data_IF_318707868338
#
_entry.id   IF_318707868338
#
_cell.length_a   1.000
_cell.length_b   1.000
_cell.length_c   1.000
_cell.angle_alpha   90.00
_cell.angle_beta   90.00
_cell.angle_gamma   90.00
#
_symmetry.space_group_name_H-M   'P 1'
#
loop_
_entity.id
_entity.type
_entity.pdbx_description
1 polymer ?
#
# COMPACT_ATOMS: atom_id res chain seq x y z
N UNK A 1 -30.27 25.27 -1.60
CA UNK A 1 -29.88 23.95 -1.98
C UNK A 1 -31.16 23.09 -1.66
N UNK A 2 -31.13 21.81 -1.23
CA UNK A 2 -32.07 21.61 -0.68
C UNK A 2 -33.10 21.55 0.00
N UNK A 3 -32.56 22.23 1.65
CA UNK A 3 -33.41 23.26 2.51
C UNK A 3 -34.41 24.09 1.87
N UNK A 4 -34.20 24.70 1.22
CA UNK A 4 -34.59 25.61 0.74
C UNK A 4 -36.33 25.29 0.20
N UNK A 5 -36.12 24.13 -0.50
CA UNK A 5 -37.55 23.65 -1.20
C UNK A 5 -38.01 22.96 0.14
N UNK A 6 -37.33 22.88 1.53
CA UNK A 6 -38.07 21.70 2.27
C UNK A 6 -39.08 23.01 3.14
N UNK A 7 -40.52 22.10 3.42
CA UNK A 7 -41.73 22.69 4.08
C UNK A 7 -41.01 22.94 5.41
N UNK A 8 -42.00 23.79 6.49
CA UNK A 8 -40.94 24.36 8.02
C UNK A 8 -40.89 22.55 8.53
N UNK A 9 -42.24 22.00 8.51
CA UNK A 9 -42.61 20.32 9.13
C UNK A 9 -41.18 19.80 8.56
N UNK A 10 -40.99 19.71 7.25
CA UNK A 10 -40.33 18.87 6.49
C UNK A 10 -38.76 19.10 6.87
N UNK A 11 -38.73 20.43 7.18
CA UNK A 11 -37.00 20.99 7.96
C UNK A 11 -36.85 20.48 9.01
N UNK A 12 -37.74 20.56 10.09
CA UNK A 12 -37.90 20.27 11.51
C UNK A 12 -37.55 18.91 11.75
N UNK A 13 -38.01 17.56 10.58
CA UNK A 13 -37.91 16.15 10.80
C UNK A 13 -36.37 15.82 10.06
N UNK A 14 -36.08 16.69 9.18
CA UNK A 14 -34.69 16.63 9.01
C UNK A 14 -33.35 17.56 9.37
N UNK A 15 -33.73 18.37 10.09
CA UNK A 15 -32.77 18.59 10.52
C UNK A 15 -31.35 18.02 11.12
N UNK A 16 -31.94 16.94 11.98
CA UNK A 16 -30.87 16.03 12.28
C UNK A 16 -30.11 14.95 11.47
N UNK A 17 -30.52 14.59 10.93
CA UNK A 17 -30.32 14.18 9.40
C UNK A 17 -29.54 14.95 8.78
N UNK A 18 -29.86 16.03 7.99
CA UNK A 18 -29.02 16.69 7.31
C UNK A 18 -27.70 17.25 8.14
N UNK A 19 -27.83 17.31 9.76
CA UNK A 19 -26.68 17.53 10.09
C UNK A 19 -25.56 16.67 9.93
N UNK A 20 -25.91 15.12 10.74
CA UNK A 20 -25.39 14.06 10.54
C UNK A 20 -24.71 14.27 9.09
N UNK A 21 -25.84 14.02 7.80
CA UNK A 21 -25.37 13.38 6.37
C UNK A 21 -23.82 14.79 6.56
N UNK A 22 -23.96 15.66 6.52
CA UNK A 22 -23.19 16.89 6.38
C UNK A 22 -21.52 16.50 7.10
N UNK A 23 -21.99 16.38 8.36
CA UNK A 23 -20.83 15.94 9.11
C UNK A 23 -20.25 14.67 8.26
N UNK A 24 -20.83 13.75 7.97
CA UNK A 24 -19.70 12.65 6.94
C UNK A 24 -19.05 12.98 6.53
N UNK A 25 -20.38 13.87 5.70
CA UNK A 25 -19.34 14.25 4.10
C UNK A 25 -18.38 15.56 4.53
N UNK A 26 -18.46 16.01 5.29
CA UNK A 26 -17.45 17.03 5.70
C UNK A 26 -16.02 16.31 5.96
N UNK A 27 -16.05 14.91 6.99
CA UNK A 27 -15.12 14.27 7.15
C UNK A 27 -14.74 13.72 5.71
N UNK A 28 -15.20 13.24 4.81
CA UNK A 28 -14.77 12.47 3.83
C UNK A 28 -13.65 13.72 3.03
N UNK A 29 -14.63 14.72 2.93
CA UNK A 29 -13.44 15.86 2.32
C UNK A 29 -12.32 16.78 2.94
N UNK A 30 -12.45 16.46 4.25
CA UNK A 30 -11.05 16.46 5.22
C UNK A 30 -10.02 15.45 5.05
N UNK A 31 -10.40 14.12 4.72
CA UNK A 31 -9.70 12.86 4.29
C UNK A 31 -8.97 13.17 2.77
N UNK A 32 -9.59 14.04 2.13
CA UNK A 32 -9.25 14.58 0.68
C UNK A 32 -9.63 13.70 -0.62
N UNK A 33 -11.23 13.18 -0.22
CA UNK A 33 -11.22 12.10 -1.04
C UNK A 33 -12.80 12.76 -1.36
N UNK A 34 -12.53 14.17 -1.88
CA UNK A 34 -13.88 15.01 -2.50
C UNK A 34 -13.78 14.86 -3.97
N UNK A 35 -12.76 13.58 -4.68
CA UNK A 35 -13.15 13.54 -6.05
C UNK A 35 -13.61 12.18 -6.12
N UNK A 36 -14.26 11.45 -5.07
CA UNK A 36 -14.96 10.22 -5.22
C UNK A 36 -16.47 10.37 -5.56
N UNK A 37 -16.76 9.72 -6.16
CA UNK A 37 -18.32 9.90 -6.30
C UNK A 37 -19.02 8.66 -5.45
N UNK A 38 -19.64 9.00 -4.85
CA UNK A 38 -20.85 8.05 -3.98
C UNK A 38 -21.34 6.87 -3.97
N UNK A 39 -21.01 6.57 -5.96
CA UNK A 39 -21.80 5.59 -5.81
C UNK A 39 -20.51 4.87 -6.52
N UNK A 40 -19.10 5.12 -6.44
CA UNK A 40 -17.75 4.43 -7.36
C UNK A 40 -18.27 2.94 -6.27
N UNK A 41 -17.85 1.73 -6.88
CA UNK A 41 -17.36 0.86 -6.43
C UNK A 41 -16.43 0.39 -5.44
N UNK A 42 -16.99 -0.20 -4.04
CA UNK A 42 -15.73 -0.37 -3.40
C UNK A 42 -14.51 -1.35 -3.81
N UNK A 43 -14.82 -2.26 -4.86
CA UNK A 43 -13.59 -3.06 -5.26
C UNK A 43 -13.01 -2.20 -6.26
N UNK A 44 -13.37 -0.70 -6.68
CA UNK A 44 -11.90 -0.06 -7.17
C UNK A 44 -11.39 0.46 -6.45
N UNK A 45 -11.45 1.02 -5.39
CA UNK A 45 -11.12 1.93 -4.23
C UNK A 45 -9.36 1.27 -3.90
N UNK A 46 -8.36 1.77 -4.27
CA UNK A 46 -7.21 1.84 -3.50
C UNK A 46 -7.08 1.24 -1.82
N UNK A 47 -6.38 0.94 -1.26
CA UNK A 47 -5.86 0.90 -0.25
C UNK A 47 -5.96 1.96 0.29
N UNK A 48 -5.32 2.78 0.33
CA UNK A 48 -5.45 4.02 0.78
C UNK A 48 -7.01 4.99 0.79
N UNK A 49 -7.46 5.13 -0.27
CA UNK A 49 -9.08 5.27 -0.19
C UNK A 49 -9.66 4.70 0.53
N UNK A 50 -9.61 3.57 0.53
CA UNK A 50 -10.52 2.63 1.58
C UNK A 50 -10.21 2.60 3.02
N UNK A 51 -9.06 3.01 3.48
CA UNK A 51 -8.31 3.27 4.83
C UNK A 51 -9.18 4.88 5.21
N UNK A 52 -8.95 5.69 3.86
CA UNK A 52 -9.48 6.95 5.06
C UNK A 52 -10.76 7.15 4.67
N UNK A 53 -11.56 6.31 4.03
CA UNK A 53 -13.27 6.00 4.34
C UNK A 53 -12.95 5.20 5.25
N UNK A 54 -12.91 4.60 5.94
CA UNK A 54 -13.27 3.78 7.29
C UNK A 54 -12.45 4.75 8.24
N UNK A 55 -11.61 5.93 8.26
CA UNK A 55 -11.34 6.94 9.16
C UNK A 55 -12.48 8.02 9.52
N UNK A 56 -12.78 8.38 8.14
CA UNK A 56 -13.97 9.64 8.07
C UNK A 56 -15.02 9.11 8.59
N UNK A 57 -15.65 7.73 9.07
CA UNK A 57 -16.60 6.89 9.23
C UNK A 57 -16.32 6.96 10.63
N UNK A 58 -14.90 6.71 10.99
CA UNK A 58 -15.23 7.03 12.72
C UNK A 58 -15.14 7.96 13.44
N UNK A 59 -14.31 9.02 12.44
CA UNK A 59 -14.69 9.87 13.01
C UNK A 59 -16.07 10.54 13.70
N UNK A 60 -16.28 10.56 12.04
CA UNK A 60 -17.89 10.84 11.92
C UNK A 60 -18.68 10.13 13.22
N UNK A 61 -18.51 9.36 14.22
CA UNK A 61 -19.15 8.91 15.34
C UNK A 61 -19.05 9.56 16.51
N UNK A 62 -17.87 10.56 16.22
CA UNK A 62 -17.76 11.89 17.60
C UNK A 62 -17.18 11.18 19.33
N UNK A 63 -16.92 10.18 19.12
CA UNK A 63 -16.69 9.04 20.35
C UNK A 63 -15.24 9.75 21.00
N UNK A 64 -15.50 9.75 21.91
CA UNK A 64 -14.70 10.00 23.00
C UNK A 64 -13.76 9.24 24.13
N UNK A 65 -12.86 9.27 24.49
CA UNK A 65 -11.79 8.27 25.17
C UNK A 65 -11.72 6.71 24.53
N UNK A 66 -11.46 6.80 23.42
CA UNK A 66 -11.23 5.97 22.31
C UNK A 66 -9.64 5.73 21.86
N UNK A 67 -8.90 5.25 21.47
CA UNK A 67 -7.87 4.45 21.18
C UNK A 67 -8.13 4.32 19.58
N UNK A 68 -7.45 5.14 19.27
CA UNK A 68 -7.24 4.51 17.17
C UNK A 68 -5.87 4.38 17.21
N UNK A 69 -5.80 3.20 16.48
CA UNK A 69 -4.79 2.59 15.88
C UNK A 69 -4.65 3.39 13.91
N UNK A 70 -3.46 3.59 13.58
CA UNK A 70 -3.72 4.01 12.13
C UNK A 70 -2.41 3.54 11.67
N UNK A 71 -2.09 2.61 10.66
CA UNK A 71 -1.23 2.19 10.46
C UNK A 71 -0.68 2.86 8.37
N UNK A 72 0.44 3.48 8.25
CA UNK A 72 0.90 4.22 7.50
C UNK A 72 -0.47 5.17 6.59
N UNK A 73 -1.36 6.09 7.40
CA UNK A 73 -2.78 6.48 6.63
C UNK A 73 -2.44 7.49 5.37
N UNK A 74 -0.67 8.07 5.43
CA UNK A 74 -0.77 8.95 4.26
C UNK A 74 -0.01 7.99 3.00
N UNK A 75 -0.06 6.90 2.97
CA UNK A 75 0.06 6.23 1.81
C UNK A 75 -0.30 6.63 0.76
N UNK A 76 0.04 6.68 -0.54
CA UNK A 76 -0.32 7.07 -1.54
C UNK A 76 -1.29 8.76 -1.72
N UNK A 77 -0.82 9.28 -1.07
CA UNK A 77 -1.00 11.10 -0.76
C UNK A 77 0.04 11.94 -1.07
N UNK A 78 -1.03 12.93 -1.67
CA UNK A 78 -0.23 14.17 -2.38
C UNK A 78 -0.23 14.43 -0.59
N UNK A 79 1.47 15.02 -1.04
CA UNK A 79 1.44 16.11 -0.08
C UNK A 79 0.62 17.67 0.35
N UNK A 80 -0.42 17.98 -0.24
CA UNK A 80 -0.98 18.82 -0.02
C UNK A 80 -2.23 18.07 1.13
N UNK A 81 -2.74 16.97 0.28
CA UNK A 81 -3.84 16.33 1.46
C UNK A 81 -2.93 15.53 2.45
N UNK A 82 -1.73 15.29 2.67
CA UNK A 82 -1.14 15.15 4.12
C UNK A 82 -1.68 16.00 5.56
N UNK A 83 -1.40 17.38 4.61
CA UNK A 83 -1.96 18.36 5.41
C UNK A 83 -3.57 18.37 6.02
N UNK A 84 -4.33 17.73 4.88
CA UNK A 84 -5.51 17.76 5.51
C UNK A 84 -5.93 16.53 6.44
N UNK A 85 -5.34 15.40 6.21
CA UNK A 85 -5.17 13.89 7.21
C UNK A 85 -4.45 14.55 8.24
N UNK A 86 -3.61 14.99 8.87
CA UNK A 86 -2.53 16.13 9.98
C UNK A 86 -4.07 16.64 10.56
N UNK A 87 -4.66 17.17 10.44
CA UNK A 87 -5.35 18.54 10.61
C UNK A 87 -6.75 17.79 11.21
N UNK A 88 -7.23 16.61 10.68
CA UNK A 88 -8.12 15.64 11.09
C UNK A 88 -8.06 14.73 11.73
N UNK A 89 -6.39 14.28 11.91
CA UNK A 89 -6.13 13.26 13.08
C UNK A 89 -5.96 14.23 14.67
N UNK A 90 -5.57 15.61 14.21
CA UNK A 90 -5.62 16.76 15.61
C UNK A 90 -6.81 17.05 16.02
N UNK A 91 -7.91 16.99 15.41
CA UNK A 91 -9.22 17.05 15.51
C UNK A 91 -9.66 16.12 16.40
N UNK A 92 -9.13 14.70 15.92
CA UNK A 92 -9.56 13.38 16.38
C UNK A 92 -9.38 13.52 17.71
N UNK A 93 -7.82 13.88 18.08
CA UNK A 93 -7.18 13.66 19.57
C UNK A 93 -8.42 14.96 20.05
N UNK A 94 -8.16 16.52 19.36
CA UNK A 94 -8.68 17.38 20.77
C UNK A 94 -10.39 16.94 21.11
N UNK A 95 -11.12 16.02 20.38
CA UNK A 95 -11.89 15.36 20.92
C UNK A 95 -12.46 14.75 22.29
N UNK A 96 -10.67 14.51 22.53
CA UNK A 96 -10.56 14.15 23.69
C UNK A 96 -9.98 12.46 23.53
N UNK A 97 -10.13 12.13 22.52
CA UNK A 97 -9.33 10.87 22.18
C UNK A 97 -7.56 10.59 22.19
N UNK A 98 -6.87 9.21 22.03
CA UNK A 98 -5.84 9.05 21.65
C UNK A 98 -5.61 8.65 20.65
N UNK A 99 -4.68 9.31 19.41
CA UNK A 99 -4.46 8.77 18.05
C UNK A 99 -2.76 7.93 18.24
N UNK A 100 -2.86 6.96 18.06
CA UNK A 100 -1.53 6.20 17.73
C UNK A 100 -1.43 5.87 15.93
N UNK A 101 -0.54 6.44 15.45
CA UNK A 101 0.16 6.47 14.22
C UNK A 101 1.33 5.75 13.53
N UNK A 102 1.35 4.76 13.13
CA UNK A 102 2.59 4.20 12.48
C UNK A 102 3.34 5.02 11.31
N UNK A 103 4.24 5.65 11.51
CA UNK A 103 4.17 6.67 9.84
C UNK A 103 5.89 6.62 9.63
N UNK A 104 5.93 6.94 8.13
CA UNK A 104 7.48 7.33 7.74
C UNK A 104 7.17 8.87 7.26
N UNK A 105 6.25 9.50 7.30
CA UNK A 105 6.35 10.92 6.87
C UNK A 105 6.87 12.11 7.60
N UNK A 106 8.02 12.19 6.98
CA UNK A 106 8.23 14.14 8.01
C UNK A 106 7.48 14.93 8.57
N UNK A 107 6.38 15.43 7.90
CA UNK A 107 5.34 16.21 8.29
C UNK A 107 4.50 15.68 9.45
N UNK A 108 3.95 14.74 9.45
CA UNK A 108 3.29 14.03 10.31
C UNK A 108 4.15 13.44 11.77
N UNK A 109 5.23 12.87 11.54
CA UNK A 109 5.78 12.92 12.72
C UNK A 109 6.35 14.69 13.29
N UNK A 110 6.71 15.16 12.25
CA UNK A 110 7.19 16.48 13.33
C UNK A 110 5.24 17.51 14.10
N UNK A 111 4.40 16.98 13.49
CA UNK A 111 2.84 17.49 13.90
C UNK A 111 2.52 16.68 15.27
N UNK A 112 3.02 15.62 15.39
CA UNK A 112 2.72 14.74 16.67
C UNK A 112 3.20 15.35 17.61
N UNK A 113 2.42 14.60 18.91
CA UNK A 113 3.06 15.39 20.46
C UNK A 113 3.95 14.65 20.85
N UNK A 114 4.04 13.18 20.58
CA UNK A 114 4.60 12.55 21.25
C UNK A 114 5.23 11.65 20.43
N UNK A 115 6.83 11.01 19.84
CA UNK A 115 7.33 9.89 19.05
C UNK A 115 7.95 8.91 19.68
N UNK A 116 7.87 7.81 19.32
CA UNK A 116 8.54 6.27 19.64
C UNK A 116 9.38 6.39 17.99
N UNK A 117 10.36 6.36 18.57
CA UNK A 117 11.34 5.58 17.23
C UNK A 117 11.98 4.19 17.49
N UNK A 118 11.90 3.37 16.56
CA UNK A 118 12.30 2.25 16.80
C UNK A 118 13.40 1.53 15.77
N UNK A 119 13.81 0.86 16.78
CA UNK A 119 15.35 0.52 15.57
C UNK A 119 16.31 -0.37 16.87
N UNK A 120 17.72 0.04 16.78
CA UNK A 120 18.58 1.00 15.87
C UNK A 120 18.50 0.38 14.24
N UNK A 121 18.16 -1.07 14.19
CA UNK A 121 18.31 -1.44 12.67
C UNK A 121 16.73 -2.41 12.72
N UNK A 122 16.86 -3.12 11.65
CA UNK A 122 15.68 -4.07 11.05
C UNK A 122 16.02 -5.20 11.69
N UNK A 123 14.76 -6.39 11.68
CA UNK A 123 14.96 -7.65 12.09
C UNK A 123 15.63 -7.80 13.55
N UNK A 124 16.43 -9.53 13.83
CA UNK A 124 17.10 -9.10 14.73
C UNK A 124 17.90 -7.83 15.23
N UNK A 125 18.11 -7.48 14.29
CA UNK A 125 18.91 -6.24 15.13
C UNK A 125 18.27 -4.89 15.20
N UNK A 126 17.00 -5.08 15.13
CA UNK A 126 15.60 -4.04 15.73
C UNK A 126 15.13 -4.47 17.00
N UNK A 127 14.12 -3.68 17.06
CA UNK A 127 12.66 -4.26 18.23
C UNK A 127 13.34 -2.98 19.27
N UNK A 128 13.86 -2.54 19.38
CA UNK A 128 14.47 -1.56 20.67
C UNK A 128 13.79 0.32 20.55
N UNK A 129 13.44 0.44 21.60
CA UNK A 129 12.88 2.04 21.64
C UNK A 129 14.31 2.80 21.64
N UNK A 130 14.41 3.56 20.45
CA UNK A 130 15.90 4.05 20.42
C UNK A 130 15.59 5.96 20.79
N UNK A 131 14.35 6.01 20.67
CA UNK A 131 13.79 7.25 21.13
C UNK A 131 12.77 7.45 21.48
N UNK A 132 12.22 8.16 22.87
CA UNK A 132 10.78 8.60 23.05
C UNK A 132 10.96 10.16 23.55
N UNK A 133 10.14 11.05 23.04
CA UNK A 133 10.21 12.42 23.70
C UNK A 133 8.94 13.35 22.65
N UNK A 134 9.43 14.43 22.86
CA UNK A 134 8.55 15.41 21.91
C UNK A 134 9.31 15.53 20.20
N UNK A 135 8.90 16.27 19.24
CA UNK A 135 9.28 16.34 18.13
C UNK A 135 10.89 17.35 18.44
N UNK A 136 10.53 18.18 19.01
CA UNK A 136 12.21 19.08 19.26
C UNK A 136 13.04 18.46 20.10
N UNK A 137 12.55 17.25 20.61
CA UNK A 137 13.73 16.73 21.54
C UNK A 137 14.06 15.75 20.58
N UNK A 138 13.18 14.78 19.65
CA UNK A 138 13.58 14.20 18.57
C UNK A 138 14.75 14.70 17.41
N UNK A 139 14.23 15.97 16.95
CA UNK A 139 15.45 17.18 16.33
C UNK A 139 17.34 17.48 16.94
N UNK A 140 16.99 16.92 18.07
CA UNK A 140 18.35 16.67 18.76
C UNK A 140 18.96 15.78 18.99
N UNK A 141 18.52 14.46 19.34
CA UNK A 141 18.38 13.12 19.56
C UNK A 141 19.84 12.36 18.20
N UNK A 142 20.63 11.52 18.82
CA UNK A 142 21.25 11.39 17.81
C UNK A 142 20.83 9.48 16.62
N UNK A 143 19.22 10.29 17.02
CA UNK A 143 19.23 8.46 16.11
C UNK A 143 19.25 8.68 14.84
N UNK A 144 19.02 7.64 13.98
CA UNK A 144 19.17 7.54 12.73
C UNK A 144 18.00 8.39 12.14
N UNK A 145 16.97 8.46 12.69
CA UNK A 145 15.58 8.77 12.05
C UNK A 145 15.70 10.79 12.72
N UNK A 146 16.13 10.97 13.14
CA UNK A 146 16.70 12.15 14.01
C UNK A 146 17.53 12.76 13.10
N UNK A 147 18.77 12.35 12.38
CA UNK A 147 19.42 12.68 11.12
C UNK A 147 18.63 13.35 10.33
N UNK A 148 18.03 12.23 9.83
CA UNK A 148 17.43 12.39 8.66
C UNK A 148 16.01 13.51 8.87
N UNK A 149 15.39 13.99 9.84
CA UNK A 149 14.31 14.06 10.41
C UNK A 149 14.84 16.04 10.35
N UNK A 150 15.75 16.10 10.91
CA UNK A 150 16.67 17.58 11.32
C UNK A 150 17.15 18.25 9.89
N UNK A 151 17.94 17.36 9.13
CA UNK A 151 18.46 17.35 7.56
C UNK A 151 20.30 17.73 7.85
N UNK A 152 20.62 16.61 8.77
CA UNK A 152 22.14 16.78 8.99
C UNK A 152 22.17 15.17 8.37
N UNK A 153 21.47 13.98 7.97
CA UNK A 153 21.37 13.42 6.92
C UNK A 153 20.71 13.58 6.01
N UNK A 154 21.08 13.59 4.32
CA UNK A 154 20.05 13.89 3.59
C UNK A 154 20.43 13.22 2.16
N UNK A 155 19.45 12.06 1.53
CA UNK A 155 19.47 12.16 0.31
C UNK A 155 20.13 13.04 -0.76
N UNK A 156 21.55 13.05 -1.14
CA UNK A 156 22.05 13.22 -2.38
C UNK A 156 21.79 13.05 -3.37
N UNK A 157 20.87 14.33 -4.04
CA UNK A 157 20.26 14.70 -5.25
C UNK A 157 21.44 14.51 -6.49
N UNK A 158 21.36 13.77 -7.69
CA UNK A 158 23.12 13.64 -8.70
C UNK A 158 22.70 15.39 -8.91
N UNK A 159 23.87 16.25 -9.11
CA UNK A 159 23.81 17.83 -9.61
C UNK A 159 23.42 17.91 -10.95
N UNK A 160 23.83 16.98 -11.55
CA UNK A 160 23.71 16.62 -13.51
C UNK A 160 22.24 15.49 -13.39
N UNK A 161 21.73 15.91 -14.12
CA UNK A 161 20.17 15.33 -14.53
C UNK A 161 20.82 14.13 -16.40
N UNK A 162 20.32 12.79 -16.03
CA UNK A 162 20.50 12.86 -17.30
C UNK A 162 20.16 13.26 -18.66
N UNK A 163 20.95 13.64 -19.54
CA UNK A 163 19.92 14.24 -20.52
C UNK A 163 18.91 13.01 -21.57
N UNK A 164 18.08 13.79 -21.65
CA UNK A 164 17.03 13.06 -22.36
C UNK A 164 17.57 13.00 -24.02
N UNK A 165 17.25 11.67 -24.37
CA UNK A 165 17.24 11.10 -25.53
C UNK A 165 16.15 11.51 -26.43
N UNK A 166 16.61 11.45 -27.91
CA UNK A 166 15.12 11.57 -29.13
C UNK A 166 14.18 10.56 -28.86
N UNK A 167 14.38 9.44 -28.23
CA UNK A 167 13.66 8.28 -28.17
C UNK A 167 12.83 8.09 -27.61
N UNK A 168 11.38 8.36 -27.50
CA UNK A 168 10.40 8.52 -26.79
C UNK A 168 9.28 7.29 -27.22
N UNK A 169 8.24 7.36 -26.17
CA UNK A 169 7.81 6.48 -26.12
C UNK A 169 6.12 7.62 -26.20
N UNK A 170 5.57 8.01 -27.08
CA UNK A 170 4.20 8.86 -26.78
C UNK A 170 2.48 8.22 -27.00
N UNK A 171 1.83 8.94 -25.83
CA UNK A 171 0.63 8.19 -25.76
C UNK A 171 0.00 9.64 -26.32
N UNK A 172 -1.04 9.48 -27.01
CA UNK A 172 -1.74 10.46 -27.72
C UNK A 172 -2.89 10.00 -27.83
N UNK A 173 -3.66 11.17 -27.48
CA UNK A 173 -5.29 11.33 -27.21
C UNK A 173 -6.27 10.30 -25.77
N UNK A 174 -5.20 10.31 -25.09
CA UNK A 174 -6.19 9.75 -23.81
C UNK A 174 -7.06 10.38 -22.98
N UNK A 175 -8.03 9.47 -23.01
CA UNK A 175 -9.56 9.88 -22.49
C UNK A 175 -10.41 8.86 -21.54
N UNK A 176 -9.45 7.95 -20.95
CA UNK A 176 -9.86 7.41 -20.04
C UNK A 176 -10.25 7.82 -18.77
N UNK A 177 -11.81 7.81 -17.89
CA UNK A 177 -11.92 7.96 -16.91
C UNK A 177 -12.14 10.34 -17.20
N UNK A 178 -11.13 10.04 -16.13
CA UNK A 178 -10.82 11.95 -16.00
C UNK A 178 -10.12 12.64 -17.10
N UNK A 179 -8.90 11.85 -17.75
CA UNK A 179 -8.24 12.30 -18.97
C UNK A 179 -9.29 12.94 -19.82
N UNK A 180 -8.56 14.09 -20.44
CA UNK A 180 -9.49 14.99 -21.51
C UNK A 180 -8.90 14.84 -22.56
N UNK A 181 -8.13 14.06 -23.47
CA UNK A 181 -7.37 13.61 -24.61
C UNK A 181 -6.01 14.26 -24.35
N UNK A 182 -5.69 13.79 -23.42
CA UNK A 182 -3.82 13.82 -23.51
C UNK A 182 -2.91 13.60 -24.11
N UNK A 183 -1.74 14.51 -24.77
CA UNK A 183 -0.68 13.69 -25.40
C UNK A 183 0.16 13.54 -24.22
N UNK A 184 0.86 12.86 -23.96
CA UNK A 184 2.21 12.47 -22.88
C UNK A 184 3.78 11.97 -23.93
N UNK A 185 4.38 12.17 -23.78
CA UNK A 185 5.75 12.23 -24.24
C UNK A 185 6.87 11.60 -23.24
N UNK A 186 7.15 9.89 -23.10
CA UNK A 186 7.88 9.46 -21.80
C UNK A 186 9.26 9.26 -22.54
N UNK A 187 10.45 10.13 -22.13
CA UNK A 187 11.55 9.98 -22.79
C UNK A 187 12.23 8.50 -22.30
N UNK A 188 12.43 7.84 -23.11
CA UNK A 188 13.36 6.34 -23.13
C UNK A 188 14.57 6.60 -22.32
N UNK A 189 15.07 5.50 -21.66
CA UNK A 189 16.74 5.52 -20.79
C UNK A 189 16.57 6.48 -19.58
N UNK A 190 15.60 7.25 -19.40
CA UNK A 190 14.92 8.03 -18.29
C UNK A 190 14.42 7.26 -17.02
N UNK A 191 14.61 7.92 -15.84
CA UNK A 191 13.72 7.88 -14.79
C UNK A 191 12.18 8.93 -14.92
N UNK A 192 11.08 8.77 -15.02
CA UNK A 192 10.35 8.95 -15.56
C UNK A 192 9.29 9.08 -14.17
N UNK A 193 8.56 10.02 -13.41
CA UNK A 193 7.65 10.24 -11.99
C UNK A 193 6.70 10.69 -12.83
N UNK A 194 5.33 10.15 -12.65
CA UNK A 194 4.04 10.78 -12.58
C UNK A 194 3.58 10.93 -11.25
N UNK A 195 3.87 12.44 -11.17
CA UNK A 195 2.85 13.00 -10.09
C UNK A 195 1.67 14.08 -10.22
N UNK A 196 1.43 14.37 -9.34
CA UNK A 196 -0.32 15.14 -9.05
C UNK A 196 -0.87 14.30 -7.79
N UNK A 197 -1.70 15.22 -7.64
CA UNK A 197 -2.80 15.14 -6.50
C UNK A 197 -3.43 13.87 -6.60
N UNK A 198 -4.14 13.17 -5.28
CA UNK A 198 -5.10 12.24 -5.42
C UNK A 198 -6.27 12.17 -6.48
N UNK A 199 -6.29 11.50 -7.04
CA UNK A 199 -7.71 11.68 -8.28
C UNK A 199 -7.10 12.13 -9.63
N UNK A 200 -6.25 12.32 -9.51
CA UNK A 200 -5.85 13.41 -10.98
C UNK A 200 -5.42 12.51 -12.09
N UNK A 201 -5.78 11.21 -11.82
CA UNK A 201 -5.44 10.47 -13.29
C UNK A 201 -4.44 9.96 -13.46
N UNK A 202 -3.67 9.78 -12.77
CA UNK A 202 -2.17 9.43 -12.74
C UNK A 202 -2.34 7.65 -12.83
N UNK A 203 -3.24 7.00 -12.40
CA UNK A 203 -3.21 5.87 -12.39
C UNK A 203 -4.21 5.19 -13.35
N UNK A 204 -4.93 6.25 -13.95
CA UNK A 204 -5.90 5.91 -15.64
C UNK A 204 -4.94 5.87 -16.44
N UNK A 205 -3.79 6.81 -16.52
CA UNK A 205 -2.84 6.95 -17.57
C UNK A 205 -2.25 5.90 -17.98
N UNK A 206 -1.31 5.61 -16.78
CA UNK A 206 -0.39 4.36 -16.82
C UNK A 206 -0.67 3.06 -16.65
N UNK A 207 -1.95 2.83 -15.45
CA UNK A 207 -1.70 0.89 -15.27
C UNK A 207 -3.38 1.13 -15.82
N UNK A 208 -3.93 2.35 -16.30
CA UNK A 208 -5.38 1.52 -17.02
C UNK A 208 -5.42 1.81 -18.54
N UNK A 209 -4.55 2.53 -19.29
CA UNK A 209 -4.51 2.94 -20.48
C UNK A 209 -2.65 2.06 -20.97
N UNK A 210 -1.86 2.94 -20.50
CA UNK A 210 -0.15 2.43 -20.88
C UNK A 210 -0.27 1.09 -21.20
N UNK A 211 0.16 0.72 -19.51
CA UNK A 211 -0.04 -0.60 -19.22
C UNK A 211 -0.41 -2.30 -19.64
N UNK A 212 -1.75 -1.56 -19.92
CA UNK A 212 -2.59 -2.54 -20.56
C UNK A 212 -2.50 -2.36 -22.09
N UNK A 213 -1.81 -1.25 -22.81
CA UNK A 213 -1.44 -1.64 -24.19
C UNK A 213 -0.40 -2.23 -24.30
N UNK A 214 0.64 -1.99 -24.04
CA UNK A 214 1.89 -2.39 -23.78
C UNK A 214 1.58 -4.12 -23.69
N UNK A 215 0.99 -4.18 -22.55
CA UNK A 215 0.76 -5.77 -22.01
C UNK A 215 0.33 -6.36 -23.13
N UNK A 216 -0.66 -6.01 -23.81
CA UNK A 216 -0.73 -6.63 -25.12
C UNK A 216 -0.47 -6.75 -26.32
N UNK A 217 0.61 -5.43 -26.83
CA UNK A 217 0.72 -5.60 -28.08
C UNK A 217 2.49 -6.18 -27.54
N UNK A 218 2.81 -6.79 -26.71
CA UNK A 218 3.86 -7.54 -26.35
C UNK A 218 3.47 -8.73 -25.70
N UNK A 219 2.66 -9.05 -25.13
CA UNK A 219 2.47 -10.52 -24.37
C UNK A 219 1.26 -10.77 -24.90
N UNK A 220 0.34 -10.23 -25.65
CA UNK A 220 -0.88 -10.47 -26.47
C UNK A 220 -2.22 -10.66 -24.79
N UNK A 221 -1.92 -9.76 -23.54
CA UNK A 221 -2.61 -9.47 -22.94
C UNK A 221 -4.12 -9.38 -22.87
N UNK A 222 -5.39 -9.79 -22.71
CA UNK A 222 -6.54 -9.89 -22.67
C UNK A 222 -7.37 -8.04 -22.03
N UNK A 223 -6.68 -7.79 -21.35
CA UNK A 223 -6.94 -6.49 -20.91
C UNK A 223 -6.87 -5.50 -21.62
N UNK A 224 -7.86 -4.91 -21.95
CA UNK A 224 -8.19 -3.86 -23.17
C UNK A 224 -7.69 -2.59 -22.06
N UNK A 225 -7.02 -2.02 -23.23
CA UNK A 225 -6.45 -0.56 -22.09
C UNK A 225 -7.70 0.20 -22.28
N UNK A 226 -7.83 2.07 -21.95
CA UNK A 226 -9.08 3.03 -22.03
C UNK A 226 -8.79 3.47 -23.15
N UNK A 227 -9.75 4.66 -23.58
CA UNK A 227 -9.55 5.25 -24.93
C UNK A 227 -8.42 5.81 -24.61
N UNK A 228 -7.72 5.98 -25.82
CA UNK A 228 -6.71 6.72 -26.75
C UNK A 228 -7.00 6.55 -28.42
N UNK A 229 -6.03 7.19 -29.15
CA UNK A 229 -5.71 8.02 -30.25
C UNK A 229 -4.87 6.90 -30.99
N UNK A 230 -3.64 7.22 -30.37
CA UNK A 230 -2.33 6.39 -30.99
C UNK A 230 -1.18 6.18 -29.95
N UNK A 231 -0.31 5.23 -30.25
CA UNK A 231 1.11 5.59 -29.28
C UNK A 231 1.93 4.75 -30.02
N UNK A 232 2.93 5.70 -30.12
CA UNK A 232 4.28 6.04 -30.77
C UNK A 232 5.51 5.58 -30.19
N UNK A 233 6.66 4.88 -30.88
CA UNK A 233 7.79 4.84 -30.17
C UNK A 233 7.95 3.27 -30.01
N UNK A 234 6.52 2.29 -30.11
CA UNK A 234 7.10 1.03 -29.47
C UNK A 234 7.71 0.01 -30.36
N UNK A 235 8.77 0.38 -31.55
CA UNK A 235 9.77 -0.07 -31.35
C UNK A 235 11.18 -0.04 -30.81
N UNK A 236 11.23 0.85 -29.76
CA UNK A 236 12.32 0.66 -28.49
C UNK A 236 12.22 0.30 -27.33
N UNK A 237 10.64 -0.68 -27.40
CA UNK A 237 10.63 -1.20 -26.27
C UNK A 237 10.21 -2.60 -26.14
N UNK A 238 10.90 -3.34 -25.85
CA UNK A 238 11.14 -4.88 -25.60
C UNK A 238 9.82 -5.92 -24.69
N UNK A 239 10.28 -5.48 -23.51
CA UNK A 239 9.47 -5.75 -22.28
C UNK A 239 8.64 -4.77 -21.60
N UNK A 240 7.74 -5.04 -20.84
CA UNK A 240 6.77 -4.36 -19.84
C UNK A 240 6.59 -5.03 -18.56
N UNK A 241 7.43 -4.72 -17.78
CA UNK A 241 6.99 -5.01 -16.13
C UNK A 241 6.74 -4.28 -15.11
N UNK A 242 5.55 -4.64 -14.77
CA UNK A 242 4.95 -3.78 -14.05
C UNK A 242 4.79 -4.20 -12.10
N UNK A 243 5.49 -3.51 -11.41
CA UNK A 243 5.55 -3.76 -10.13
C UNK A 243 4.86 -2.90 -9.55
N UNK A 244 3.76 -3.47 -8.52
CA UNK A 244 2.69 -2.76 -7.73
C UNK A 244 2.55 -3.14 -6.32
N UNK A 245 1.71 -2.75 -5.18
CA UNK A 245 1.35 -3.41 -4.22
C UNK A 245 0.76 -4.22 -3.56
N UNK A 246 0.58 -4.92 -4.86
CA UNK A 246 0.18 -6.57 -4.41
C UNK A 246 0.75 -7.83 -3.52
N UNK A 247 -0.33 -8.07 -2.70
CA UNK A 247 1.05 -9.08 -2.02
C UNK A 247 1.56 -10.13 -3.14
N UNK A 248 2.78 -10.58 -3.30
CA UNK A 248 3.72 -11.48 -3.64
C UNK A 248 2.39 -13.08 -3.27
N UNK A 249 2.22 -13.01 -3.08
CA UNK A 249 1.81 -14.47 -2.36
C UNK A 249 0.50 -14.41 -1.60
N UNK A 250 -0.91 -15.11 -2.09
CA UNK A 250 -1.82 -15.12 -0.85
C UNK A 250 -2.19 -15.97 0.12
N UNK A 251 -1.32 -17.35 -0.22
CA UNK A 251 -1.10 -18.20 0.63
C UNK A 251 0.16 -18.43 1.30
N UNK A 252 -0.27 -19.09 2.85
CA UNK A 252 0.61 -20.10 3.69
C UNK A 252 1.73 -20.31 3.73
N UNK A 253 1.82 -21.04 1.81
CA UNK A 253 3.16 -21.46 1.71
C UNK A 253 4.08 -20.30 0.74
N UNK A 254 3.72 -19.06 0.73
CA UNK A 254 4.40 -18.21 -0.39
C UNK A 254 5.31 -17.59 0.91
N UNK A 255 6.65 -17.44 0.20
CA UNK A 255 7.69 -16.86 0.67
C UNK A 255 8.45 -16.19 0.16
N UNK A 256 9.54 -15.13 0.28
CA UNK A 256 10.32 -14.19 -0.29
C UNK A 256 11.08 -15.80 -1.40
N UNK A 257 11.45 -16.68 -0.71
CA UNK A 257 12.30 -17.45 -1.43
C UNK A 257 11.75 -18.59 -2.39
N UNK A 258 10.76 -18.68 -2.13
CA UNK A 258 9.45 -19.71 -3.15
C UNK A 258 9.80 -18.56 -4.38
N UNK A 259 8.65 -17.33 -3.87
CA UNK A 259 8.88 -16.18 -5.22
C UNK A 259 9.99 -15.74 -6.06
N UNK A 260 11.39 -15.44 -5.31
CA UNK A 260 12.81 -15.32 -5.71
C UNK A 260 13.14 -16.26 -6.80
N UNK A 261 12.88 -18.12 -7.08
CA UNK A 261 13.35 -18.85 -6.98
C UNK A 261 14.25 -19.69 -5.96
N UNK A 262 15.09 -18.61 -5.44
CA UNK A 262 16.10 -18.97 -4.47
C UNK A 262 16.07 -20.47 -3.62
N UNK A 263 14.42 -20.71 -3.66
CA UNK A 263 14.37 -22.16 -2.70
C UNK A 263 14.86 -23.37 -3.59
N UNK A 264 14.67 -23.04 -5.19
CA UNK A 264 14.92 -24.45 -5.92
C UNK A 264 16.66 -24.52 -5.73
N UNK A 265 17.58 -23.58 -5.87
CA UNK A 265 18.90 -23.89 -5.48
C UNK A 265 19.12 -24.31 -4.17
N UNK A 266 18.61 -23.93 -3.43
CA UNK A 266 18.37 -24.39 -1.82
C UNK A 266 18.13 -26.08 -1.73
N UNK A 267 17.03 -26.55 -2.29
CA UNK A 267 16.54 -27.32 -2.50
C UNK A 267 17.91 -28.38 -3.16
N UNK A 268 18.60 -28.18 -4.27
CA UNK A 268 19.61 -29.02 -5.61
C UNK A 268 20.62 -28.72 -4.09
N UNK A 269 20.97 -27.73 -3.58
CA UNK A 269 21.92 -27.85 -2.81
C UNK A 269 21.77 -28.42 -1.57
N UNK A 270 20.74 -29.36 -0.88
CA UNK A 270 20.40 -30.79 -0.05
C UNK A 270 20.41 -31.85 -0.58
N UNK A 271 19.66 -32.02 -2.11
CA UNK A 271 20.04 -32.61 -3.04
C UNK A 271 21.16 -33.44 -2.75
N UNK A 272 22.39 -32.29 -3.22
CA UNK A 272 23.87 -32.67 -3.93
C UNK A 272 24.41 -33.41 -2.23
N UNK A 273 24.15 -33.51 -0.81
CA UNK A 273 24.59 -33.59 -0.04
C UNK A 273 24.91 -35.57 0.23
N UNK A 274 25.85 -35.57 1.01
CA UNK A 274 26.13 -37.25 0.81
C UNK A 274 25.30 -38.07 1.30
N UNK A 275 24.56 -37.48 2.26
CA UNK A 275 23.80 -38.16 3.37
C UNK A 275 22.27 -38.14 2.89
N UNK A 276 22.31 -37.39 1.45
CA UNK A 276 20.47 -37.35 0.88
C UNK A 276 21.42 -38.23 -0.19
N UNK A 277 22.11 -38.49 -1.20
CA UNK A 277 22.61 -39.69 -2.09
C UNK A 277 22.32 -40.69 -1.19
N UNK A 278 22.75 -40.94 -0.18
CA UNK A 278 23.00 -42.65 0.18
C UNK A 278 21.38 -42.62 0.76
N UNK A 279 20.17 -41.87 0.74
CA UNK A 279 19.20 -41.79 0.84
C UNK A 279 18.43 -42.05 -0.33
N UNK A 280 18.79 -41.74 -1.20
CA UNK A 280 18.04 -42.01 -2.04
C UNK A 280 17.08 -40.30 -2.33
N UNK A 281 17.63 -39.15 -1.34
CA UNK A 281 16.26 -38.10 -1.65
C UNK A 281 16.42 -36.85 -2.80
N UNK A 282 15.20 -36.98 -3.46
CA UNK A 282 14.40 -36.33 -4.70
C UNK A 282 14.57 -34.63 -4.43
N UNK A 283 14.24 -33.64 -4.88
CA UNK A 283 13.99 -32.45 -4.44
C UNK A 283 12.62 -32.06 -4.03
N UNK A 284 11.70 -33.14 -3.98
CA UNK A 284 10.34 -33.52 -3.29
C UNK A 284 10.37 -33.26 -1.81
N UNK A 285 11.52 -34.42 -1.31
CA UNK A 285 11.77 -34.33 0.12
C UNK A 285 12.21 -33.08 0.52
N UNK A 286 12.93 -32.15 -0.04
CA UNK A 286 13.26 -30.86 0.45
C UNK A 286 12.02 -30.06 0.30
N UNK A 287 10.84 -29.90 -0.02
CA UNK A 287 9.80 -29.45 -0.48
C UNK A 287 8.61 -29.35 0.44
N UNK A 288 7.91 -28.05 1.08
CA UNK A 288 7.13 -28.54 2.07
C UNK A 288 5.79 -27.84 1.04
N UNK A 289 5.58 -27.96 -0.68
CA UNK A 289 4.65 -27.93 -1.26
C UNK A 289 3.76 -28.99 -1.93
N UNK A 290 5.21 -30.41 -1.97
CA UNK A 290 4.52 -31.57 -2.42
C UNK A 290 4.78 -32.67 -1.77
N UNK A 291 3.85 -33.64 -1.79
CA UNK A 291 4.00 -35.05 -0.91
C UNK A 291 5.27 -35.79 -1.06
N UNK A 292 5.17 -36.12 0.13
CA UNK A 292 6.99 -36.83 0.32
C UNK A 292 7.60 -36.21 1.06
N UNK A 293 7.35 -34.38 1.13
CA UNK A 293 8.72 -33.68 1.49
C UNK A 293 7.65 -33.10 2.59
N UNK A 294 6.61 -32.86 2.68
CA UNK A 294 5.34 -31.58 3.30
C UNK A 294 4.74 -32.36 4.38
N UNK A 295 4.57 -32.30 5.28
CA UNK A 295 3.73 -32.45 6.48
C UNK A 295 2.31 -32.38 6.32
N UNK A 296 2.30 -33.66 5.93
CA UNK A 296 0.42 -34.08 5.24
C UNK A 296 -0.26 -33.65 6.18
N UNK A 297 -0.41 -33.35 7.48
CA UNK A 297 -1.48 -32.83 8.60
C UNK A 297 -1.77 -31.42 8.34
N UNK A 298 -0.75 -30.84 7.86
CA UNK A 298 -1.21 -29.43 7.58
C UNK A 298 -0.62 -29.19 6.27
N UNK A 299 -0.79 -30.04 5.61
CA UNK A 299 -0.41 -29.82 3.81
C UNK A 299 0.53 -28.72 3.71
N UNK A 300 1.93 -28.93 4.50
CA UNK A 300 3.31 -27.88 4.43
C UNK A 300 2.34 -26.21 5.12
N UNK A 301 1.44 -26.55 5.00
CA UNK A 301 0.89 -24.71 5.58
C UNK A 301 1.72 -24.58 6.86
N UNK A 302 2.07 -25.19 7.72
CA UNK A 302 2.70 -25.11 9.11
C UNK A 302 1.77 -24.73 10.28
N UNK A 303 0.83 -24.46 9.95
CA UNK A 303 -0.59 -24.09 11.04
C UNK A 303 -1.43 -24.57 10.32
N UNK A 304 -2.79 -25.01 10.79
CA UNK A 304 -4.13 -25.17 11.27
C UNK A 304 -4.68 -23.85 11.20
N UNK A 305 -6.17 -23.59 10.66
CA UNK A 305 -7.07 -22.90 10.47
C UNK A 305 -8.04 -22.96 11.01
N UNK A 306 -7.98 -22.29 11.59
CA UNK A 306 -9.70 -22.37 12.87
C UNK A 306 -10.43 -21.54 12.25
N UNK A 307 -11.26 -21.76 11.82
CA UNK A 307 -12.36 -21.14 10.77
C UNK A 307 -13.68 -20.51 12.31
N UNK A 308 -13.88 -19.37 12.55
CA UNK A 308 -14.94 -18.59 12.95
C UNK A 308 -15.88 -17.86 12.64
N UNK A 309 -17.36 -18.53 12.93
CA UNK A 309 -18.20 -17.39 12.78
C UNK A 309 -18.18 -16.29 12.95
N UNK A 310 -17.96 -14.95 13.06
CA UNK A 310 -18.09 -13.78 13.57
C UNK A 310 -17.32 -13.21 14.20
N UNK A 311 -16.09 -13.95 14.09
CA UNK A 311 -14.21 -13.66 14.85
C UNK A 311 -13.58 -13.72 13.40
N UNK A 312 -12.23 -13.28 13.78
CA UNK A 312 -10.88 -13.30 12.55
C UNK A 312 -11.03 -15.01 12.84
N UNK A 313 -10.58 -15.35 11.89
CA UNK A 313 -9.80 -17.22 12.05
C UNK A 313 -8.53 -17.37 12.76
N UNK A 314 -8.18 -18.37 13.30
CA UNK A 314 -7.48 -18.50 14.69
C UNK A 314 -6.42 -19.47 13.44
N UNK A 315 -5.08 -18.97 13.65
CA UNK A 315 -3.81 -19.88 13.42
C UNK A 315 -3.40 -20.27 14.70
N UNK A 316 -3.27 -22.03 14.47
CA UNK A 316 -3.03 -22.55 15.41
C UNK A 316 -1.52 -23.56 15.01
N UNK A 317 -0.53 -23.37 15.38
CA UNK A 317 0.65 -24.04 15.10
C UNK A 317 0.23 -25.61 14.79
N UNK A 318 0.91 -26.65 13.65
CA UNK A 318 0.46 -27.91 13.93
C UNK A 318 1.54 -28.49 14.68
N UNK A 319 0.41 -29.27 15.07
CA UNK A 319 1.34 -30.48 16.46
C UNK A 319 1.99 -31.40 15.83
N UNK A 320 2.48 -31.95 14.30
CA UNK A 320 2.71 -32.81 14.12
C UNK A 320 4.26 -32.20 13.99
N UNK A 321 4.02 -31.30 12.60
CA UNK A 321 5.39 -31.06 12.61
C UNK A 321 6.06 -29.11 12.83
N UNK A 322 4.59 -28.60 14.12
CA UNK A 322 5.46 -27.69 15.71
C UNK A 322 5.66 -26.59 14.07
N UNK A 323 5.06 -26.33 13.32
CA UNK A 323 5.30 -25.09 11.93
C UNK A 323 6.26 -25.28 11.15
N UNK A 324 6.98 -26.34 11.05
CA UNK A 324 8.41 -26.66 10.55
C UNK A 324 8.36 -26.92 8.81
N UNK A 325 6.40 -27.21 8.40
CA UNK A 325 6.29 -27.42 7.56
C UNK A 325 6.60 -28.69 6.44
N UNK A 326 7.67 -29.59 7.29
CA UNK A 326 7.90 -30.58 6.60
C UNK A 326 7.30 -32.10 7.67
N UNK A 327 7.51 -32.85 6.48
CA UNK A 327 7.91 -34.03 7.43
C UNK A 327 8.53 -34.68 8.47
N UNK A 328 8.79 -35.69 9.31
CA UNK A 328 9.98 -36.31 9.94
C UNK A 328 10.74 -36.82 9.30
#
# INVERSE_FOLDING_TARGET
GLEDKLTDQQRTIATEVLKEIRTRLSFLLDVGLGYLSMNRMTASLSGGESQRIRLATQIGTQLVEVLYILDEPSIGLHQRDNVRLIHSLQKLRDLGNTVIVVEHDKDMMLEADHIIDMGPKAGRLGGEVVFSGSPEAMMRAGTLTARYISGVETIEIAPERRPMTERQLRLIGARGNNLRGIDVSLPLGTMICVAGVSGSGKSTLINETLLPFLSQHLYSSLKDPLPYDSIEGLEYVDKVVAVDQSPIGRTPRSNPATYTGVFTDIRNLFVGLPESKMRGYKPGRFSFNVSGGRCETCSGNGYKTIEMNFLPDVFAPCEACHGRRYNR
#
